data_IF_607179653526
#
_entry.id   IF_607179653526
#
_cell.length_a   1.000
_cell.length_b   1.000
_cell.length_c   1.000
_cell.angle_alpha   90.00
_cell.angle_beta   90.00
_cell.angle_gamma   90.00
#
_symmetry.space_group_name_H-M   'P 1'
#
loop_
_entity.id
_entity.type
_entity.pdbx_description
1 polymer ?
#
# COMPACT_ATOMS: atom_id res chain seq x y z
N UNK A 1 24.21 47.39 45.09
CA UNK A 1 23.76 45.77 44.83
C UNK A 1 23.78 46.13 43.10
N UNK A 2 24.11 45.25 42.29
CA UNK A 2 24.19 45.59 41.29
C UNK A 2 22.50 44.15 40.48
N UNK A 3 22.34 44.98 39.71
CA UNK A 3 21.40 44.48 38.91
C UNK A 3 21.84 43.60 37.79
N UNK A 4 22.70 42.77 37.91
CA UNK A 4 23.45 41.57 36.38
C UNK A 4 23.31 40.51 35.66
N UNK A 5 21.56 40.14 36.35
CA UNK A 5 21.62 38.73 36.26
C UNK A 5 19.83 38.32 35.69
N UNK A 6 19.23 39.67 35.26
CA UNK A 6 17.73 40.24 33.95
C UNK A 6 18.32 39.55 32.82
N UNK A 7 19.45 40.58 32.80
CA UNK A 7 20.18 40.65 31.09
C UNK A 7 19.88 39.55 30.15
N UNK A 8 20.81 38.46 31.04
CA UNK A 8 21.00 37.40 30.71
C UNK A 8 19.72 36.27 30.26
N UNK A 9 18.65 36.14 30.70
CA UNK A 9 17.19 35.87 30.35
C UNK A 9 16.57 36.72 29.22
N UNK A 10 16.90 37.35 29.03
CA UNK A 10 16.39 38.23 28.16
C UNK A 10 16.94 37.92 26.25
N UNK A 11 18.27 37.27 26.56
CA UNK A 11 18.80 36.87 25.13
C UNK A 11 18.60 35.42 24.71
N UNK A 12 18.25 34.32 26.02
CA UNK A 12 17.70 33.33 25.66
C UNK A 12 16.38 32.81 25.06
N UNK A 13 15.56 33.59 25.63
CA UNK A 13 13.98 33.22 25.17
C UNK A 13 13.73 33.57 23.66
N UNK A 14 14.27 34.33 22.60
CA UNK A 14 14.01 33.72 21.02
C UNK A 14 15.06 32.84 20.43
N UNK A 15 15.84 32.42 21.23
CA UNK A 15 16.55 31.23 20.58
C UNK A 15 15.99 29.80 20.64
N UNK A 16 15.15 30.03 21.89
CA UNK A 16 13.71 28.70 21.86
C UNK A 16 12.50 28.64 20.91
N UNK A 17 12.02 30.23 20.41
CA UNK A 17 11.09 29.87 19.29
C UNK A 17 11.77 29.66 18.10
N UNK A 18 13.02 29.92 17.77
CA UNK A 18 13.35 29.43 16.20
C UNK A 18 13.57 27.92 16.03
N UNK A 19 13.31 27.06 17.24
CA UNK A 19 13.32 25.70 16.97
C UNK A 19 12.11 24.70 17.08
N UNK A 20 10.63 25.72 17.17
CA UNK A 20 9.46 25.07 16.48
C UNK A 20 9.57 25.44 14.75
N UNK A 21 10.71 24.42 14.20
CA UNK A 21 10.60 24.61 13.05
C UNK A 21 8.80 24.16 12.30
N UNK A 22 8.17 24.69 11.62
CA UNK A 22 7.06 24.29 11.03
C UNK A 22 7.53 22.96 10.52
N UNK A 23 7.35 21.69 11.12
CA UNK A 23 7.28 20.43 10.39
C UNK A 23 5.92 20.62 9.47
N UNK A 24 5.97 21.29 8.47
CA UNK A 24 4.98 21.52 7.22
C UNK A 24 5.37 19.80 6.86
N UNK A 25 4.19 18.98 7.22
CA UNK A 25 3.96 17.70 6.56
C UNK A 25 3.93 18.18 4.96
N UNK A 26 4.85 17.81 4.17
CA UNK A 26 4.60 17.88 3.25
C UNK A 26 3.85 16.90 2.88
N UNK A 27 2.62 17.03 2.75
CA UNK A 27 1.41 16.17 1.90
C UNK A 27 1.82 15.62 0.76
N UNK A 28 2.71 14.58 0.67
CA UNK A 28 3.00 13.54 -0.22
C UNK A 28 1.83 13.41 -1.30
N UNK A 29 1.94 14.18 -2.44
CA UNK A 29 0.88 14.13 -2.98
C UNK A 29 0.62 12.99 -4.10
N UNK A 30 0.02 12.28 -3.55
CA UNK A 30 -0.35 10.80 -4.23
C UNK A 30 -0.70 10.44 -5.32
N UNK A 31 0.20 10.33 -6.11
CA UNK A 31 -0.14 10.19 -8.04
C UNK A 31 -1.50 8.68 -7.58
N UNK A 32 -2.52 9.45 -8.47
CA UNK A 32 -3.58 8.56 -8.63
C UNK A 32 -3.73 8.86 -10.25
N UNK A 33 -2.77 9.23 -11.09
CA UNK A 33 -3.03 8.96 -12.36
C UNK A 33 -3.31 7.44 -13.01
N UNK A 34 -4.25 7.30 -14.10
CA UNK A 34 -3.81 6.13 -14.37
C UNK A 34 -2.91 5.18 -15.17
N UNK A 35 -2.35 4.17 -14.48
CA UNK A 35 -1.39 3.54 -15.62
C UNK A 35 -1.84 3.38 -17.13
N UNK A 36 -0.73 3.54 -18.25
CA UNK A 36 -1.18 3.52 -19.64
C UNK A 36 -1.26 1.91 -19.47
N UNK A 37 -2.09 1.82 -20.06
CA UNK A 37 -2.41 0.00 -20.18
C UNK A 37 -1.32 -0.28 -21.99
N UNK A 38 -0.95 -1.63 -21.37
CA UNK A 38 -0.14 -2.10 -22.48
C UNK A 38 -1.25 -3.11 -22.95
N UNK A 39 -1.51 -3.63 -24.45
CA UNK A 39 -2.33 -4.21 -24.97
C UNK A 39 -2.08 -5.42 -25.14
N UNK A 40 -0.93 -5.77 -25.43
CA UNK A 40 -0.49 -7.35 -25.30
C UNK A 40 -0.06 -7.85 -23.66
N UNK A 41 0.35 -6.96 -22.94
CA UNK A 41 0.55 -7.34 -21.77
C UNK A 41 -1.03 -7.51 -20.75
N UNK A 42 -1.82 -6.64 -21.12
CA UNK A 42 -3.25 -7.25 -20.67
C UNK A 42 -4.08 -8.00 -21.35
N UNK A 43 -3.79 -8.73 -22.74
CA UNK A 43 -4.81 -9.89 -22.93
C UNK A 43 -4.11 -11.07 -22.01
N UNK A 44 -2.59 -10.54 -21.77
CA UNK A 44 -2.24 -12.07 -21.17
C UNK A 44 -2.66 -12.32 -19.43
N UNK A 45 -3.02 -10.83 -19.04
CA UNK A 45 -3.63 -10.76 -17.98
C UNK A 45 -4.82 -11.53 -18.03
N UNK A 46 -5.75 -10.73 -19.10
CA UNK A 46 -7.09 -11.41 -19.23
C UNK A 46 -6.87 -13.03 -19.46
N UNK A 47 -6.06 -13.60 -19.96
CA UNK A 47 -6.03 -14.71 -20.45
C UNK A 47 -6.02 -15.42 -18.64
N UNK A 48 -4.83 -15.16 -17.82
CA UNK A 48 -4.89 -15.46 -16.19
C UNK A 48 -6.07 -15.41 -15.66
N UNK A 49 -6.88 -14.45 -15.88
CA UNK A 49 -8.12 -13.72 -15.39
C UNK A 49 -9.28 -15.11 -15.65
N UNK A 50 -9.49 -15.17 -16.86
CA UNK A 50 -10.36 -16.17 -17.52
C UNK A 50 -9.87 -17.30 -17.22
N UNK A 51 -8.82 -17.84 -16.56
CA UNK A 51 -8.29 -19.51 -16.75
C UNK A 51 -8.73 -19.52 -14.86
N UNK A 52 -8.61 -18.46 -14.36
CA UNK A 52 -8.98 -18.53 -13.08
C UNK A 52 -10.41 -18.73 -12.76
N UNK A 53 -11.56 -18.23 -13.57
CA UNK A 53 -13.16 -18.45 -13.47
C UNK A 53 -13.31 -19.50 -14.03
N UNK A 54 -12.48 -20.27 -14.68
CA UNK A 54 -12.47 -21.68 -15.78
C UNK A 54 -12.06 -22.89 -14.36
N UNK A 55 -11.30 -22.60 -13.85
CA UNK A 55 -10.46 -23.28 -13.20
C UNK A 55 -10.00 -23.14 -11.91
N UNK A 56 -10.17 -23.79 -10.32
CA UNK A 56 -9.47 -23.17 -8.99
C UNK A 56 -8.21 -24.42 -9.02
N UNK A 57 -8.16 -24.73 -9.70
CA UNK A 57 -6.85 -26.31 -9.05
C UNK A 57 -5.50 -25.37 -8.88
N UNK A 58 -4.45 -26.48 -8.46
CA UNK A 58 -3.14 -25.67 -8.56
C UNK A 58 -2.42 -25.81 -9.66
N UNK A 59 -2.61 -26.47 -11.04
CA UNK A 59 -1.86 -26.14 -11.81
C UNK A 59 -2.58 -25.32 -12.88
N UNK A 60 -3.65 -24.88 -12.82
CA UNK A 60 -4.44 -23.78 -13.67
C UNK A 60 -3.50 -22.36 -12.48
N UNK A 61 -3.79 -22.61 -11.38
CA UNK A 61 -3.03 -21.04 -10.79
C UNK A 61 -1.67 -20.92 -11.39
N UNK A 62 -0.50 -21.91 -11.28
CA UNK A 62 0.98 -22.17 -12.12
C UNK A 62 0.55 -21.39 -13.12
N UNK A 63 -0.25 -21.46 -13.97
CA UNK A 63 0.00 -21.27 -15.35
C UNK A 63 -0.84 -19.85 -15.44
N UNK A 64 -1.53 -18.77 -14.47
CA UNK A 64 -2.00 -17.85 -14.32
C UNK A 64 -0.75 -17.27 -13.90
N UNK A 65 -0.02 -17.57 -12.88
CA UNK A 65 1.27 -17.07 -12.26
C UNK A 65 2.06 -16.75 -13.68
N UNK A 66 2.19 -18.07 -14.56
CA UNK A 66 3.10 -17.33 -15.92
C UNK A 66 2.38 -16.60 -17.07
N UNK A 67 1.49 -16.33 -16.99
CA UNK A 67 1.19 -15.40 -17.76
C UNK A 67 1.25 -14.05 -17.38
N UNK A 68 1.03 -14.11 -16.18
CA UNK A 68 1.07 -12.83 -15.08
C UNK A 68 2.73 -12.83 -15.22
N UNK A 69 3.81 -12.96 -15.01
CA UNK A 69 5.41 -12.76 -15.20
C UNK A 69 5.54 -12.33 -16.85
N UNK A 70 5.13 -13.17 -17.94
CA UNK A 70 4.83 -12.79 -18.91
C UNK A 70 4.42 -11.33 -19.29
N UNK A 71 3.05 -10.70 -18.39
CA UNK A 71 2.85 -9.67 -18.77
C UNK A 71 3.33 -8.35 -18.28
N UNK A 72 4.14 -8.88 -16.75
CA UNK A 72 5.12 -8.35 -16.25
C UNK A 72 6.56 -7.63 -16.75
N UNK A 73 6.50 -8.60 -17.50
CA UNK A 73 7.90 -8.81 -18.24
C UNK A 73 7.76 -7.53 -19.58
N UNK A 74 6.50 -7.28 -20.16
CA UNK A 74 6.15 -6.45 -21.32
C UNK A 74 5.90 -5.34 -20.41
N UNK A 75 5.13 -5.17 -19.42
CA UNK A 75 4.79 -3.79 -18.75
C UNK A 75 4.78 -4.04 -16.99
N UNK A 76 5.87 -3.74 -16.58
CA UNK A 76 6.56 -3.80 -14.77
C UNK A 76 5.87 -2.55 -14.15
N UNK A 77 5.36 -2.10 -14.55
CA UNK A 77 4.77 -0.91 -14.13
C UNK A 77 2.87 -0.85 -13.48
N UNK A 78 2.72 -2.31 -14.36
CA UNK A 78 0.86 -2.07 -14.16
C UNK A 78 0.97 -2.72 -12.58
N UNK A 79 0.25 -2.16 -11.52
CA UNK A 79 0.04 -2.63 -9.96
C UNK A 79 -0.69 -3.95 -10.10
N UNK A 80 -2.20 -4.24 -10.97
CA UNK A 80 -3.04 -5.20 -11.23
C UNK A 80 -1.85 -6.34 -11.46
N UNK A 81 -0.90 -6.15 -12.60
CA UNK A 81 -0.25 -7.64 -12.64
C UNK A 81 0.25 -8.18 -11.06
N UNK A 82 0.57 -7.08 -10.56
CA UNK A 82 1.80 -7.29 -9.28
C UNK A 82 0.66 -8.03 -8.02
N UNK A 83 -0.39 -7.29 -8.34
CA UNK A 83 -1.44 -7.45 -7.19
C UNK A 83 -2.09 -8.85 -7.04
N UNK A 84 -2.45 -9.15 -8.19
CA UNK A 84 -2.89 -10.51 -9.04
C UNK A 84 -2.32 -11.51 -8.44
N UNK A 85 -1.01 -11.50 -8.86
CA UNK A 85 -0.10 -12.53 -8.91
C UNK A 85 0.56 -12.46 -6.80
N UNK A 86 0.64 -11.80 -6.63
CA UNK A 86 1.03 -11.88 -5.19
C UNK A 86 -0.05 -12.68 -4.10
N UNK A 87 -1.52 -12.10 -4.91
CA UNK A 87 -3.22 -13.25 -4.34
C UNK A 87 -2.77 -14.24 -4.71
N UNK A 88 -2.76 -14.57 -5.52
CA UNK A 88 -2.31 -16.22 -6.42
C UNK A 88 -1.27 -16.97 -5.33
N UNK A 89 0.05 -16.14 -5.38
CA UNK A 89 0.91 -17.14 -4.45
C UNK A 89 0.51 -17.54 -2.91
N UNK A 90 -0.48 -16.54 -2.32
CA UNK A 90 -0.88 -16.23 -0.84
C UNK A 90 -1.94 -17.10 -1.04
N UNK A 91 -2.76 -17.64 -1.86
CA UNK A 91 -3.60 -18.46 -1.62
C UNK A 91 -3.12 -19.70 -2.05
N UNK A 92 -2.05 -20.26 -2.57
CA UNK A 92 -0.90 -21.61 -2.54
C UNK A 92 -0.41 -21.51 -1.45
N UNK A 93 -0.40 -20.60 -0.62
CA UNK A 93 0.54 -20.44 0.89
C UNK A 93 1.96 -20.05 1.01
N UNK A 94 2.12 -19.40 -0.64
CA UNK A 94 3.46 -19.01 -0.67
C UNK A 94 3.38 -17.95 -0.42
N UNK A 95 3.90 -17.24 1.13
CA UNK A 95 3.39 -16.35 1.81
C UNK A 95 4.50 -15.15 1.74
N UNK A 96 5.98 -15.99 1.41
CA UNK A 96 7.23 -15.05 1.19
C UNK A 96 7.27 -14.56 -0.22
N UNK A 97 7.03 -15.61 -1.23
CA UNK A 97 6.75 -15.37 -2.41
C UNK A 97 5.72 -13.85 -2.89
N UNK A 98 4.59 -13.78 -2.21
CA UNK A 98 3.68 -13.30 -2.50
C UNK A 98 4.66 -11.59 -1.42
N UNK A 99 5.20 -11.88 -0.56
CA UNK A 99 5.24 -10.54 -0.07
C UNK A 99 6.52 -9.65 -0.67
N UNK A 100 7.39 -10.87 -1.60
CA UNK A 100 8.47 -10.17 -2.27
C UNK A 100 8.14 -9.99 -3.21
N UNK A 101 6.86 -10.69 -4.16
CA UNK A 101 6.41 -9.76 -5.21
C UNK A 101 5.82 -8.25 -4.92
N UNK A 102 4.98 -7.96 -3.26
CA UNK A 102 4.65 -6.55 -3.20
C UNK A 102 5.75 -5.59 -2.83
N UNK A 103 6.96 -6.02 -2.70
CA UNK A 103 7.95 -5.18 -2.44
C UNK A 103 8.26 -4.94 -3.59
N UNK A 104 8.77 -5.78 -4.63
CA UNK A 104 8.87 -5.55 -6.09
C UNK A 104 8.48 -4.45 -6.48
N UNK A 105 6.45 -4.49 -6.37
CA UNK A 105 5.98 -3.28 -6.83
C UNK A 105 6.28 -1.84 -6.12
N UNK A 106 6.45 -1.88 -4.90
CA UNK A 106 6.81 -0.91 -4.63
C UNK A 106 7.72 -0.31 -5.13
N UNK A 107 9.02 -0.95 -5.33
CA UNK A 107 10.38 -0.51 -5.96
C UNK A 107 10.09 0.08 -7.34
N UNK A 108 8.77 -0.28 -8.13
CA UNK A 108 8.52 0.25 -9.31
C UNK A 108 7.81 0.90 -9.57
N UNK A 109 7.25 1.59 -7.66
CA UNK A 109 6.09 2.42 -8.21
C UNK A 109 4.88 2.19 -8.31
N UNK A 110 4.20 1.18 -8.99
CA UNK A 110 3.41 0.42 -9.25
C UNK A 110 2.66 -0.39 -7.84
N UNK A 111 1.71 0.74 -6.91
CA UNK A 111 1.44 0.92 -6.01
C UNK A 111 -0.16 1.58 -6.28
N UNK A 112 -1.53 0.61 -5.82
CA UNK A 112 -2.55 1.72 -5.67
C UNK A 112 -2.62 1.50 -4.01
N UNK A 113 -3.90 1.91 -3.72
CA UNK A 113 -4.40 1.78 -1.82
C UNK A 113 -5.15 0.80 -2.03
N UNK A 114 -5.52 -0.31 -2.50
CA UNK A 114 -5.90 -1.71 -2.65
C UNK A 114 -4.53 -2.42 -2.74
N UNK A 115 -3.43 -2.38 -3.63
CA UNK A 115 -2.39 -2.93 -3.33
C UNK A 115 -1.77 -2.65 -1.91
N UNK A 116 -1.71 -1.37 -1.23
CA UNK A 116 -1.08 -1.18 -0.06
C UNK A 116 -1.75 -1.83 1.27
N UNK A 117 -3.17 -2.23 0.77
CA UNK A 117 -4.50 -2.74 1.50
C UNK A 117 -3.86 -4.55 1.65
N UNK A 118 -3.33 -5.11 0.58
CA UNK A 118 -3.26 -6.08 0.38
C UNK A 118 -1.62 -6.46 1.01
N UNK A 119 -1.09 -5.83 0.93
CA UNK A 119 0.31 -5.82 1.38
C UNK A 119 0.39 -5.64 3.14
N UNK A 120 -0.51 -5.00 3.75
CA UNK A 120 -0.80 -4.80 5.23
C UNK A 120 -1.57 -6.24 5.54
N UNK A 121 -2.64 -6.50 4.90
CA UNK A 121 -2.59 -8.41 5.05
C UNK A 121 -1.68 -9.42 5.15
N UNK A 122 -0.60 -9.37 4.08
CA UNK A 122 0.32 -10.23 4.32
C UNK A 122 1.07 -9.93 5.54
N UNK A 123 1.44 -8.80 5.39
CA UNK A 123 2.60 -8.50 6.05
C UNK A 123 1.87 -8.93 8.04
N UNK A 124 0.44 -8.79 8.04
CA UNK A 124 0.34 -8.99 9.60
C UNK A 124 -0.12 -10.68 9.08
N UNK A 125 -0.46 -11.24 8.43
CA UNK A 125 -0.41 -12.66 8.34
C UNK A 125 1.00 -13.44 8.77
N UNK A 126 2.11 -12.84 8.51
CA UNK A 126 3.32 -12.84 8.74
C UNK A 126 3.71 -12.47 10.20
N UNK A 127 2.98 -11.85 11.42
CA UNK A 127 3.19 -11.23 12.34
C UNK A 127 4.20 -10.39 12.01
N UNK A 128 4.21 -9.54 11.55
CA UNK A 128 4.84 -8.21 10.86
C UNK A 128 3.43 -6.93 11.32
N UNK A 129 3.19 -6.60 12.49
CA UNK A 129 2.35 -6.08 12.61
C UNK A 129 2.42 -4.37 12.37
N UNK A 130 3.67 -4.13 12.91
CA UNK A 130 4.36 -3.24 12.79
C UNK A 130 4.43 -2.43 11.20
N UNK A 131 4.45 -2.96 10.70
CA UNK A 131 4.44 -2.99 8.82
C UNK A 131 3.42 -3.23 8.25
N UNK A 132 2.46 -3.91 9.21
CA UNK A 132 1.25 -3.69 8.45
C UNK A 132 0.27 -2.85 8.76
N UNK A 133 0.32 -2.03 10.14
CA UNK A 133 -0.34 -0.72 10.35
C UNK A 133 0.08 0.17 9.66
N UNK A 134 1.35 0.68 9.50
CA UNK A 134 2.38 1.65 8.05
C UNK A 134 1.47 1.32 6.66
N UNK A 135 1.29 0.21 6.46
CA UNK A 135 0.67 -0.09 5.22
C UNK A 135 -0.70 0.16 5.14
N UNK A 136 -1.79 -0.26 6.31
CA UNK A 136 -2.69 0.32 6.24
C UNK A 136 -3.01 1.76 6.51
N UNK A 137 -1.79 2.27 7.04
CA UNK A 137 -2.21 3.74 7.26
C UNK A 137 -1.98 4.26 5.92
N UNK A 138 -1.01 4.15 4.61
CA UNK A 138 -0.71 4.39 3.82
C UNK A 138 -1.80 4.29 2.50
N UNK A 139 -2.49 2.80 2.82
CA UNK A 139 -3.73 2.59 2.16
C UNK A 139 -4.94 3.75 2.09
N UNK A 140 -4.74 3.66 3.43
CA UNK A 140 -6.46 4.62 3.83
C UNK A 140 -5.91 5.74 2.91
N UNK A 141 -4.79 6.47 3.38
CA UNK A 141 -4.48 7.53 2.38
C UNK A 141 -4.71 7.93 0.80
N UNK A 142 -4.16 6.51 0.54
CA UNK A 142 -4.05 6.84 -1.20
C UNK A 142 -5.72 6.58 -1.31
N UNK A 143 -6.19 5.64 -0.87
CA UNK A 143 -8.08 5.20 -0.78
C UNK A 143 -8.63 6.91 -0.84
N UNK A 144 -8.29 8.05 -0.09
CA UNK A 144 -9.00 9.05 0.48
C UNK A 144 -8.39 10.08 -0.78
N UNK A 145 -7.47 10.20 -0.89
CA UNK A 145 -7.53 10.74 -1.99
C UNK A 145 -8.26 10.32 -3.82
N UNK A 146 -8.23 8.78 -3.57
CA UNK A 146 -9.30 8.52 -4.73
C UNK A 146 -10.43 8.42 -4.61
N UNK A 147 -11.03 8.97 -3.52
CA UNK A 147 -12.30 9.32 -3.41
C UNK A 147 -12.64 10.76 -3.36
N UNK A 148 -11.70 11.94 -2.96
CA UNK A 148 -12.02 13.05 -3.25
C UNK A 148 -11.96 13.25 -5.01
N UNK A 149 -11.07 12.67 -6.02
CA UNK A 149 -11.61 12.52 -7.11
C UNK A 149 -12.88 12.11 -7.82
N UNK A 150 -12.80 10.73 -7.35
CA UNK A 150 -14.01 9.65 -7.76
C UNK A 150 -14.82 9.37 -6.37
N UNK A 151 -15.96 10.26 -6.32
CA UNK A 151 -16.70 10.65 -4.94
C UNK A 151 -17.57 8.95 -5.22
N UNK A 152 -18.01 8.36 -6.14
CA UNK A 152 -18.57 7.36 -6.16
C UNK A 152 -18.08 5.77 -6.11
N UNK A 153 -16.70 5.94 -5.95
CA UNK A 153 -16.14 4.61 -6.35
C UNK A 153 -16.28 4.13 -4.96
N UNK A 154 -17.62 3.05 -5.21
CA UNK A 154 -18.18 2.02 -4.05
C UNK A 154 -16.63 1.32 -3.23
N UNK A 155 -16.29 0.67 -4.46
CA UNK A 155 -14.86 -0.10 -3.83
C UNK A 155 -13.98 0.76 -3.41
N UNK A 156 -13.49 1.86 -3.86
CA UNK A 156 -12.66 2.71 -3.04
C UNK A 156 -12.95 2.87 -1.65
N UNK A 157 -14.08 3.26 -1.19
CA UNK A 157 -14.83 3.47 0.23
C UNK A 157 -15.14 2.43 0.47
N UNK A 158 -15.24 0.92 0.20
CA UNK A 158 -15.20 0.28 1.09
C UNK A 158 -13.97 -0.22 1.62
N UNK A 159 -12.54 -0.36 1.04
CA UNK A 159 -11.54 -0.57 1.06
C UNK A 159 -10.85 0.66 1.76
N UNK A 160 -11.27 1.98 1.75
CA UNK A 160 -10.97 2.89 2.68
C UNK A 160 -11.63 2.77 4.30
N UNK A 161 -12.94 2.39 4.58
CA UNK A 161 -13.19 1.88 5.61
C UNK A 161 -12.53 0.76 6.32
N UNK A 162 -12.34 -0.17 5.32
CA UNK A 162 -11.38 -1.31 6.02
C UNK A 162 -10.04 -1.11 6.64
N UNK A 163 -8.96 -0.28 5.53
CA UNK A 163 -8.02 0.18 6.19
C UNK A 163 -8.00 0.94 6.73
N UNK A 164 -8.85 1.77 7.67
CA UNK A 164 -8.93 2.86 8.17
C UNK A 164 -9.31 1.73 9.80
N UNK A 165 -10.29 1.00 9.70
CA UNK A 165 -10.78 0.18 10.74
C UNK A 165 -9.26 -0.42 11.27
N UNK A 166 -8.88 -1.33 10.27
CA UNK A 166 -7.32 -2.09 10.51
C UNK A 166 -6.11 -1.07 11.40
N UNK A 167 -6.24 -0.01 10.57
CA UNK A 167 -4.97 1.33 11.44
C UNK A 167 -5.32 1.91 12.49
N UNK A 168 -6.78 1.90 12.73
CA UNK A 168 -6.99 2.11 13.83
C UNK A 168 -7.14 1.33 15.29
N UNK A 169 -7.63 0.03 14.99
CA UNK A 169 -7.49 -1.03 16.06
C UNK A 169 -5.79 -1.96 16.14
N UNK A 170 -5.08 -0.89 16.75
CA UNK A 170 -3.44 -1.06 16.88
C UNK A 170 -3.53 -2.80 17.35
N UNK A 171 -4.45 -3.15 18.57
CA UNK A 171 -4.39 -4.20 19.71
C UNK A 171 -5.57 -5.30 19.14
N UNK A 172 -6.70 -4.98 18.17
CA UNK A 172 -7.62 -5.87 18.18
C UNK A 172 -7.02 -7.26 18.10
N UNK A 173 -8.24 -8.06 18.70
CA UNK A 173 -8.23 -9.83 18.26
C UNK A 173 -8.18 -10.09 16.54
N UNK A 174 -8.55 -9.02 15.98
CA UNK A 174 -8.40 -9.37 14.29
C UNK A 174 -7.05 -9.51 13.67
N UNK A 175 -5.71 -8.52 14.27
CA UNK A 175 -4.40 -8.25 14.34
C UNK A 175 -3.98 -9.96 14.59
N UNK A 176 -4.35 -10.56 15.36
CA UNK A 176 -3.87 -11.71 16.22
C UNK A 176 -4.42 -12.78 15.29
N UNK A 177 -5.54 -12.95 15.03
CA UNK A 177 -6.04 -14.37 13.83
C UNK A 177 -5.87 -14.25 12.86
N UNK A 178 -5.38 -13.37 11.84
CA UNK A 178 -5.11 -13.12 10.43
C UNK A 178 -3.89 -13.92 9.85
#
# INVERSE_FOLDING_TARGET
MKPKKLSLLLTILPMIIAATGCHSQQESKVDITPHCINLQADSLYRQAMTLMESSCDVDSTRKCIRFLDKALAIDSLNPDYYGMKAKLLSEMGELDSALYIQTLAMEKNAITGEYLFQLGLLQAAKDMHAEAHESFGKSKVFLQAVLKQYPDSLGAFILAEAANSLYENKDSLFMRNI
#
